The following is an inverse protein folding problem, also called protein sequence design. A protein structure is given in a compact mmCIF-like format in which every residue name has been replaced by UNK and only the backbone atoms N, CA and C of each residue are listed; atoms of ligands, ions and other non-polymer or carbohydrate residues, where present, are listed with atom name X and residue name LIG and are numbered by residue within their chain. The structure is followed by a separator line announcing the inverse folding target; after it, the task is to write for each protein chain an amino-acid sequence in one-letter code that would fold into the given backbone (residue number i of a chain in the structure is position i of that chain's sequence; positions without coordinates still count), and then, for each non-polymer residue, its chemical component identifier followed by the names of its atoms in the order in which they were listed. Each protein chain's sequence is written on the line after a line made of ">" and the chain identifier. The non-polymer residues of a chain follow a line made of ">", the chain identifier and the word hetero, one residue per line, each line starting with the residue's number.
data_IF_729212355193
#
_entry.id   IF_729212355193
#
_cell.length_a   1.000
_cell.length_b   1.000
_cell.length_c   1.000
_cell.angle_alpha   90.00
_cell.angle_beta   90.00
_cell.angle_gamma   90.00
#
_symmetry.space_group_name_H-M   'P 1'
#
loop_
_entity.id
_entity.type
_entity.pdbx_description
1 polymer ?
#
# COMPACT_ATOMS: atom_id res chain seq x y z
N UNK A 1 8.65 -29.63 63.44
CA UNK A 1 9.81 -28.46 62.27
C UNK A 1 9.81 -29.40 61.19
N UNK A 2 9.09 -30.45 61.15
CA UNK A 2 9.28 -31.67 59.38
C UNK A 2 7.82 -31.13 58.99
N UNK A 3 6.29 -30.66 59.48
CA UNK A 3 5.78 -30.07 58.71
C UNK A 3 5.77 -29.04 57.92
N UNK A 4 6.57 -28.37 58.63
CA UNK A 4 6.74 -26.83 57.80
C UNK A 4 7.84 -27.15 56.86
N UNK A 5 8.68 -28.14 56.47
CA UNK A 5 9.59 -28.40 55.11
C UNK A 5 8.83 -29.30 54.39
N UNK A 6 7.91 -29.83 54.67
CA UNK A 6 6.91 -30.75 53.75
C UNK A 6 6.49 -29.35 52.61
N UNK A 7 5.31 -28.90 53.88
CA UNK A 7 4.61 -27.40 52.78
C UNK A 7 5.41 -26.44 52.07
N UNK A 8 6.65 -26.53 52.31
CA UNK A 8 7.81 -25.44 51.55
C UNK A 8 7.82 -26.05 50.48
N UNK A 9 8.12 -27.73 50.14
CA UNK A 9 8.41 -29.09 49.32
C UNK A 9 7.20 -28.42 48.30
N UNK A 10 6.13 -28.46 48.79
CA UNK A 10 4.80 -28.54 48.09
C UNK A 10 4.44 -27.44 47.66
N UNK A 11 4.74 -26.36 47.49
CA UNK A 11 4.18 -24.99 47.18
C UNK A 11 5.24 -25.15 46.24
N UNK A 12 6.63 -25.31 46.62
CA UNK A 12 8.01 -24.63 45.77
C UNK A 12 7.55 -26.05 44.33
N UNK A 13 7.23 -27.29 44.36
CA UNK A 13 6.56 -27.92 43.00
C UNK A 13 5.22 -27.41 42.53
N UNK A 14 4.27 -27.10 43.07
CA UNK A 14 3.64 -26.16 42.83
C UNK A 14 3.58 -24.95 41.85
N UNK A 15 4.45 -24.11 42.03
CA UNK A 15 5.39 -22.80 41.82
C UNK A 15 6.06 -23.50 40.61
N UNK A 16 6.77 -24.18 40.13
CA UNK A 16 7.51 -24.58 39.45
C UNK A 16 6.81 -25.19 37.89
N UNK A 17 5.62 -26.19 38.38
CA UNK A 17 5.10 -26.43 37.14
C UNK A 17 3.51 -25.38 36.82
N UNK A 18 3.49 -24.78 37.56
CA UNK A 18 2.94 -23.79 37.08
C UNK A 18 3.70 -22.64 36.11
N UNK A 19 4.98 -22.29 36.73
CA UNK A 19 5.81 -21.74 35.80
C UNK A 19 6.38 -22.40 34.47
N UNK A 20 6.28 -23.75 34.59
CA UNK A 20 7.41 -24.78 33.80
C UNK A 20 5.50 -24.61 32.40
N UNK A 21 4.24 -24.86 32.92
CA UNK A 21 3.51 -24.69 31.88
C UNK A 21 2.83 -23.07 31.43
N UNK A 22 2.99 -22.51 32.27
CA UNK A 22 3.22 -20.62 31.57
C UNK A 22 4.13 -20.49 30.31
N UNK A 23 5.36 -21.03 30.76
CA UNK A 23 6.80 -21.23 29.68
C UNK A 23 5.99 -22.07 28.83
N UNK A 24 5.51 -23.42 28.54
CA UNK A 24 5.35 -24.05 27.33
C UNK A 24 4.47 -23.21 26.87
N UNK A 25 2.96 -22.64 27.47
CA UNK A 25 2.29 -22.42 26.83
C UNK A 25 2.48 -20.70 25.74
N UNK A 26 3.16 -20.08 27.19
CA UNK A 26 3.83 -18.91 25.87
C UNK A 26 4.70 -19.16 25.14
N UNK A 27 5.77 -20.10 25.03
CA UNK A 27 6.64 -20.73 23.99
C UNK A 27 5.94 -20.71 22.23
N UNK A 28 4.85 -21.63 23.04
CA UNK A 28 4.21 -22.10 22.04
C UNK A 28 3.20 -20.88 21.30
N UNK A 29 2.70 -20.17 21.85
CA UNK A 29 1.92 -18.85 21.02
C UNK A 29 2.96 -18.04 20.61
N UNK A 30 4.25 -18.11 21.40
CA UNK A 30 5.79 -16.72 20.70
C UNK A 30 5.83 -17.53 19.18
N UNK A 31 5.97 -19.19 19.35
CA UNK A 31 6.53 -20.00 18.07
C UNK A 31 4.94 -19.23 17.09
N UNK A 32 4.06 -20.07 17.34
CA UNK A 32 3.00 -20.13 16.64
C UNK A 32 2.81 -18.32 15.71
N UNK A 33 2.92 -17.13 16.51
CA UNK A 33 3.30 -15.82 16.04
C UNK A 33 4.28 -15.60 15.45
N UNK A 34 5.51 -16.33 15.51
CA UNK A 34 6.18 -15.98 14.66
C UNK A 34 6.29 -16.88 13.52
N UNK A 35 5.44 -17.92 13.48
CA UNK A 35 4.89 -18.63 11.98
C UNK A 35 4.17 -17.84 11.45
N UNK A 36 3.19 -17.07 12.28
CA UNK A 36 2.08 -16.38 11.41
C UNK A 36 2.98 -14.71 10.48
N UNK A 37 3.88 -14.33 11.37
CA UNK A 37 4.78 -12.80 11.13
C UNK A 37 4.64 -12.92 9.54
N UNK A 38 4.87 -13.79 8.55
CA UNK A 38 5.09 -13.08 6.99
C UNK A 38 3.39 -13.13 6.40
N UNK A 39 2.47 -14.19 6.82
CA UNK A 39 1.35 -13.58 6.51
C UNK A 39 0.31 -12.66 7.40
N UNK A 40 0.54 -12.18 8.58
CA UNK A 40 0.19 -11.41 9.82
C UNK A 40 0.02 -10.33 8.65
N UNK A 41 0.43 -9.78 8.03
CA UNK A 41 0.22 -8.33 7.44
C UNK A 41 -1.17 -8.01 5.87
N UNK A 42 -1.03 -9.47 5.52
CA UNK A 42 -1.94 -10.09 5.01
C UNK A 42 -3.52 -10.26 5.40
N UNK A 43 -3.79 -10.83 6.62
CA UNK A 43 -4.76 -10.82 7.44
C UNK A 43 -5.02 -9.60 7.86
N UNK A 44 -3.87 -8.98 8.28
CA UNK A 44 -4.32 -7.40 8.60
C UNK A 44 -5.06 -6.52 8.24
N UNK A 45 -4.93 -6.78 6.63
CA UNK A 45 -4.86 -6.11 5.59
C UNK A 45 -6.53 -6.55 5.26
N UNK A 46 -6.47 -7.97 5.13
CA UNK A 46 -8.08 -8.41 4.68
C UNK A 46 -9.07 -7.72 5.87
N UNK A 47 -8.87 -7.89 7.48
CA UNK A 47 -9.43 -7.46 8.47
C UNK A 47 -9.98 -5.81 8.12
N UNK A 48 -8.87 -4.84 8.19
CA UNK A 48 -9.01 -3.85 7.79
C UNK A 48 -9.98 -3.33 6.47
N UNK A 49 -9.78 -3.64 5.75
CA UNK A 49 -10.62 -3.76 4.26
C UNK A 49 -11.85 -4.67 4.61
N UNK A 50 -11.98 -5.38 4.98
CA UNK A 50 -13.50 -6.19 5.28
C UNK A 50 -14.75 -5.10 5.99
N UNK A 51 -13.92 -4.49 7.34
CA UNK A 51 -14.39 -3.53 7.60
C UNK A 51 -14.80 -2.20 7.38
N UNK A 52 -14.02 -2.20 6.75
CA UNK A 52 -13.87 -0.69 5.86
C UNK A 52 -14.84 -0.28 5.33
N UNK A 53 -15.20 -1.53 3.86
CA UNK A 53 -15.91 -1.61 2.78
C UNK A 53 -17.21 -2.37 3.11
N UNK A 54 -17.89 -3.33 4.48
CA UNK A 54 -18.61 -3.25 5.25
C UNK A 54 -19.69 -2.83 5.04
N UNK A 55 -20.20 -1.14 5.23
CA UNK A 55 -21.26 -0.72 5.00
C UNK A 55 -21.84 -0.59 2.95
N UNK A 56 -20.64 -0.42 2.38
CA UNK A 56 -20.61 -0.73 1.01
C UNK A 56 -21.15 -2.30 0.80
N UNK A 57 -20.66 -3.49 1.26
CA UNK A 57 -21.28 -4.75 0.52
C UNK A 57 -22.74 -4.43 1.71
N UNK A 58 -23.02 -4.17 2.65
CA UNK A 58 -24.41 -3.86 3.06
C UNK A 58 -25.52 -3.19 2.72
N UNK A 59 -25.10 -2.00 1.45
CA UNK A 59 -25.81 -1.67 1.03
C UNK A 59 -26.03 -2.07 -0.57
N UNK A 60 -25.29 -2.50 -1.29
CA UNK A 60 -24.62 -3.72 -2.10
C UNK A 60 -25.75 -4.65 -2.48
N UNK A 61 -25.57 -5.61 -1.52
CA UNK A 61 -26.41 -6.67 -1.31
C UNK A 61 -27.97 -6.38 -1.31
N UNK A 62 -28.72 -5.12 -0.29
CA UNK A 62 -29.64 -4.93 -0.24
C UNK A 62 -30.48 -4.33 -1.08
N UNK A 63 -29.84 -3.77 -2.02
CA UNK A 63 -30.16 -2.76 -3.40
C UNK A 63 -30.25 -3.97 -4.03
N UNK A 64 -29.17 -5.10 -4.34
CA UNK A 64 -29.36 -5.92 -5.75
C UNK A 64 -30.14 -7.46 -5.33
N UNK A 65 -30.49 -7.24 -4.38
CA UNK A 65 -30.59 -8.25 -3.30
C UNK A 65 -30.64 -9.73 -3.64
N UNK A 66 -28.71 -9.77 -3.69
CA UNK A 66 -27.81 -10.72 -3.82
C UNK A 66 -27.74 -11.58 -2.36
N UNK A 67 -27.03 -12.82 -2.47
CA UNK A 67 -27.05 -13.42 -1.25
C UNK A 67 -25.39 -13.26 -1.26
N UNK A 68 -25.11 -13.74 0.32
CA UNK A 68 -24.02 -12.90 0.78
C UNK A 68 -22.71 -13.46 -0.26
N UNK A 69 -22.56 -14.44 -0.65
CA UNK A 69 -21.04 -14.87 -1.18
C UNK A 69 -21.08 -14.08 -2.67
N UNK A 70 -22.52 -13.91 -3.78
CA UNK A 70 -22.25 -13.21 -4.80
C UNK A 70 -21.53 -11.78 -4.75
N UNK A 71 -22.30 -11.03 -3.39
CA UNK A 71 -22.05 -9.68 -2.95
C UNK A 71 -20.50 -9.73 -2.67
N UNK A 72 -19.92 -10.97 -2.13
CA UNK A 72 -18.61 -10.13 -1.51
C UNK A 72 -17.77 -10.51 -2.77
N UNK A 73 -18.36 -11.59 -3.74
CA UNK A 73 -17.16 -12.47 -4.79
C UNK A 73 -17.31 -10.86 -5.66
N UNK A 74 -17.93 -10.33 -6.14
CA UNK A 74 -18.77 -9.04 -7.06
C UNK A 74 -17.76 -7.97 -6.39
N UNK A 75 -18.03 -7.41 -5.08
CA UNK A 75 -17.44 -6.53 -4.42
C UNK A 75 -15.81 -6.85 -4.72
N UNK A 76 -15.40 -7.61 -4.24
CA UNK A 76 -13.77 -8.66 -4.15
C UNK A 76 -13.40 -8.06 -5.55
N UNK A 77 -13.81 -8.28 -6.77
CA UNK A 77 -13.76 -8.22 -8.10
C UNK A 77 -13.33 -6.89 -8.46
N UNK A 78 -13.89 -6.09 -8.06
CA UNK A 78 -14.06 -4.74 -8.49
C UNK A 78 -13.10 -4.11 -7.70
N UNK A 79 -12.89 -4.28 -6.76
CA UNK A 79 -11.24 -3.91 -5.91
C UNK A 79 -9.98 -4.16 -6.40
N UNK A 80 -10.42 -5.70 -6.74
CA UNK A 80 -9.27 -6.14 -7.71
C UNK A 80 -9.44 -5.69 -8.55
N UNK A 81 -10.25 -5.32 -9.96
CA UNK A 81 -9.93 -4.34 -10.91
C UNK A 81 -9.29 -2.79 -10.70
N UNK A 82 -10.10 -2.30 -9.69
CA UNK A 82 -9.83 -0.93 -8.92
C UNK A 82 -8.15 -1.07 -8.90
N UNK A 83 -7.63 -2.02 -8.11
CA UNK A 83 -6.19 -2.21 -7.65
C UNK A 83 -5.08 -2.36 -8.88
N UNK A 84 -5.78 -3.60 -9.86
CA UNK A 84 -4.47 -4.11 -10.69
C UNK A 84 -4.40 -2.83 -11.93
N UNK A 85 -5.87 -2.64 -12.83
CA UNK A 85 -6.02 -1.95 -13.63
C UNK A 85 -4.59 -0.69 -13.96
N UNK A 86 -4.85 0.36 -12.62
CA UNK A 86 -3.50 1.20 -12.54
C UNK A 86 -2.48 1.06 -12.67
N UNK A 87 -2.17 -0.40 -11.93
CA UNK A 87 -0.04 -1.04 -12.12
C UNK A 87 0.05 -1.44 -13.50
N UNK A 88 -0.83 -1.97 -14.15
CA UNK A 88 -0.85 -2.61 -15.25
C UNK A 88 -0.57 -1.51 -16.06
N UNK A 89 -1.22 -0.41 -16.27
CA UNK A 89 -1.07 0.68 -17.13
C UNK A 89 -0.38 1.27 -17.08
N UNK A 90 0.39 1.96 -15.97
CA UNK A 90 1.22 2.49 -15.33
C UNK A 90 2.77 1.71 -15.80
N UNK A 91 2.79 0.51 -15.15
CA UNK A 91 4.17 -0.64 -15.63
C UNK A 91 3.96 -0.42 -17.24
N UNK A 92 3.16 -0.98 -17.97
CA UNK A 92 3.36 -0.70 -19.21
C UNK A 92 3.94 0.67 -20.22
N UNK A 93 3.06 2.04 -19.40
CA UNK A 93 3.97 2.62 -19.58
C UNK A 93 5.33 3.15 -19.32
N UNK A 94 5.51 2.54 -18.13
CA UNK A 94 7.09 2.68 -17.66
C UNK A 94 7.96 2.50 -18.88
N UNK A 95 7.37 0.69 -19.40
CA UNK A 95 8.56 0.09 -20.11
C UNK A 95 8.63 0.73 -21.48
N UNK A 96 7.52 0.93 -22.34
CA UNK A 96 7.22 1.84 -23.34
C UNK A 96 8.27 3.37 -22.81
N UNK A 97 8.15 4.25 -21.87
CA UNK A 97 8.97 5.02 -21.83
C UNK A 97 10.39 4.86 -21.97
N UNK A 98 11.08 3.30 -21.46
CA UNK A 98 12.24 3.12 -21.25
C UNK A 98 12.49 2.90 -22.52
N UNK A 99 12.01 2.07 -22.96
CA UNK A 99 12.03 1.59 -24.99
C UNK A 99 12.40 2.71 -25.82
N UNK A 100 11.71 3.84 -25.37
CA UNK A 100 11.82 4.71 -25.49
C UNK A 100 13.15 5.68 -26.04
N UNK A 101 13.19 5.70 -24.79
CA UNK A 101 14.82 6.07 -24.21
C UNK A 101 15.73 5.27 -24.85
N UNK A 102 15.80 3.96 -24.65
CA UNK A 102 16.85 3.46 -25.06
C UNK A 102 16.98 3.08 -26.57
N UNK A 103 15.68 3.59 -27.56
CA UNK A 103 15.80 3.95 -28.87
C UNK A 103 16.43 5.19 -29.26
N UNK A 104 15.92 6.22 -28.25
CA UNK A 104 17.01 7.55 -28.32
C UNK A 104 18.52 8.11 -28.08
N UNK A 105 18.39 7.25 -27.37
CA UNK A 105 20.42 6.68 -26.94
C UNK A 105 20.99 6.27 -27.86
N UNK A 106 20.28 4.84 -28.29
CA UNK A 106 20.78 4.36 -29.59
C UNK A 106 20.90 4.84 -30.90
N UNK A 107 20.26 5.59 -31.14
CA UNK A 107 20.51 6.35 -32.39
C UNK A 107 21.07 7.64 -32.15
N UNK A 108 21.69 7.51 -31.05
CA UNK A 108 22.91 8.76 -31.34
C UNK A 108 21.77 10.48 -31.32
N UNK A 109 20.42 10.08 -31.15
CA UNK A 109 19.69 11.89 -30.86
C UNK A 109 20.02 12.34 -29.52
N UNK A 110 20.81 13.53 -29.37
CA UNK A 110 20.04 14.55 -28.49
C UNK A 110 18.63 14.26 -27.52
N UNK A 111 19.26 13.22 -26.11
CA UNK A 111 18.30 13.00 -25.48
C UNK A 111 17.83 14.40 -24.63
N UNK A 112 19.23 15.04 -24.68
CA UNK A 112 19.08 15.74 -23.11
C UNK A 112 19.10 17.38 -23.83
N UNK A 113 17.67 17.98 -23.52
CA UNK A 113 17.99 19.78 -24.32
C UNK A 113 19.31 20.36 -23.48
N UNK A 114 19.67 21.50 -24.07
CA UNK A 114 20.42 22.32 -23.70
C UNK A 114 19.96 23.01 -22.67
N UNK A 115 20.85 23.42 -21.17
CA UNK A 115 20.68 24.08 -20.48
C UNK A 115 20.35 25.29 -20.52
N UNK A 116 18.87 25.73 -19.80
CA UNK A 116 18.65 27.61 -19.99
C UNK A 116 19.61 28.06 -19.10
N UNK A 117 20.06 29.30 -19.77
CA UNK A 117 20.81 30.32 -19.43
C UNK A 117 20.52 30.98 -17.88
N UNK A 118 19.09 30.70 -17.62
CA UNK A 118 18.70 31.43 -16.18
C UNK A 118 19.31 30.37 -15.21
N UNK A 119 19.56 28.76 -15.59
CA UNK A 119 20.74 28.49 -14.27
C UNK A 119 22.02 28.18 -13.87
N UNK A 120 22.54 29.45 -15.19
CA UNK A 120 24.21 29.83 -15.20
C UNK A 120 23.98 30.49 -13.90
N UNK A 121 23.07 31.71 -13.26
CA UNK A 121 22.78 32.93 -12.31
C UNK A 121 22.39 32.10 -11.35
N UNK A 122 22.24 30.90 -11.40
CA UNK A 122 22.26 30.86 -9.66
C UNK A 122 23.07 30.47 -8.80
N UNK A 123 22.92 31.50 -7.21
CA UNK A 123 24.42 31.35 -6.52
C UNK A 123 24.35 30.12 -6.10
N UNK A 124 26.14 29.78 -6.19
CA UNK A 124 26.62 28.43 -5.32
C UNK A 124 27.15 27.23 -6.45
N UNK A 125 25.77 27.10 -7.16
CA UNK A 125 25.74 25.63 -7.97
C UNK A 125 25.54 25.81 -9.67
N UNK A 126 25.38 26.85 -9.98
CA UNK A 126 24.81 27.22 -11.03
C UNK A 126 25.62 27.46 -12.70
N UNK A 127 27.23 28.04 -12.45
CA UNK A 127 27.84 27.39 -13.05
C UNK A 127 28.38 25.80 -13.76
N UNK A 128 28.37 24.90 -12.26
CA UNK A 128 29.30 23.60 -12.31
C UNK A 128 27.68 23.09 -12.83
N UNK A 129 25.73 23.08 -12.53
CA UNK A 129 25.02 22.39 -13.16
C UNK A 129 25.41 23.21 -14.60
N UNK A 130 25.50 24.37 -14.55
CA UNK A 130 24.88 24.50 -15.84
C UNK A 130 26.39 23.84 -17.18
N UNK A 131 27.74 23.67 -16.48
CA UNK A 131 28.56 22.89 -17.45
C UNK A 131 28.55 21.75 -17.55
N UNK A 132 28.38 20.78 -16.52
CA UNK A 132 27.29 19.33 -16.29
C UNK A 132 26.18 18.90 -17.49
N UNK A 133 25.56 19.95 -17.81
CA UNK A 133 24.35 19.32 -18.19
C UNK A 133 24.40 19.87 -19.88
N UNK A 134 25.20 20.93 -20.35
CA UNK A 134 26.22 20.94 -21.73
C UNK A 134 26.75 20.16 -22.02
N UNK A 135 27.65 19.47 -20.82
CA UNK A 135 28.27 18.26 -21.36
C UNK A 135 27.56 16.96 -21.40
N UNK A 136 26.54 16.67 -20.80
CA UNK A 136 25.78 16.14 -20.81
C UNK A 136 24.39 15.89 -21.85
N UNK A 137 24.26 17.16 -22.68
CA UNK A 137 23.39 17.39 -24.02
C UNK A 137 24.52 17.37 -24.79
N UNK A 138 26.03 17.44 -24.96
CA UNK A 138 27.00 17.44 -25.81
C UNK A 138 27.39 16.11 -26.29
N UNK A 139 27.27 15.27 -25.44
CA UNK A 139 27.57 13.74 -25.33
C UNK A 139 27.63 12.80 -23.94
N UNK A 140 26.38 12.60 -23.99
CA UNK A 140 25.65 11.47 -23.10
C UNK A 140 25.83 10.22 -23.24
N UNK A 141 26.98 9.53 -24.38
CA UNK A 141 27.01 8.43 -24.15
C UNK A 141 28.14 8.26 -23.83
N UNK A 142 29.56 9.36 -23.81
CA UNK A 142 30.88 9.23 -23.21
C UNK A 142 30.32 9.27 -21.51
N UNK A 143 29.64 10.56 -21.09
CA UNK A 143 29.11 10.35 -19.34
C UNK A 143 28.85 9.04 -19.14
N UNK A 144 27.54 8.34 -19.95
CA UNK A 144 26.97 7.10 -19.50
C UNK A 144 28.37 6.03 -19.47
N UNK A 145 28.88 6.38 -20.24
CA UNK A 145 30.15 5.22 -20.37
C UNK A 145 31.10 5.64 -19.02
N UNK A 146 31.60 6.39 -18.90
CA UNK A 146 32.41 6.92 -17.61
C UNK A 146 31.66 6.64 -15.93
N UNK A 147 30.33 6.81 -16.10
CA UNK A 147 29.48 6.71 -14.90
C UNK A 147 28.75 5.35 -15.05
N UNK A 148 28.80 4.41 -15.93
CA UNK A 148 28.11 3.15 -15.97
C UNK A 148 27.87 2.19 -14.32
N UNK A 149 28.88 2.18 -13.83
CA UNK A 149 28.32 1.63 -12.02
C UNK A 149 27.87 2.55 -11.44
N UNK A 150 27.57 3.50 -11.70
CA UNK A 150 26.58 4.42 -10.87
C UNK A 150 24.69 4.47 -11.39
N UNK A 151 25.26 5.16 -12.36
CA UNK A 151 23.71 4.16 -13.26
C UNK A 151 23.30 2.84 -13.14
N UNK A 152 24.50 1.65 -12.84
CA UNK A 152 23.67 0.03 -13.16
C UNK A 152 23.34 0.15 -11.54
N UNK A 153 24.49 1.08 -9.87
CA UNK A 153 23.59 1.32 -9.46
C UNK A 153 22.20 1.16 -8.87
N UNK A 154 21.78 2.63 -9.32
CA UNK A 154 20.88 3.51 -9.37
C UNK A 154 19.85 2.31 -9.88
N UNK A 155 19.79 1.93 -11.05
CA UNK A 155 19.23 0.75 -12.03
C UNK A 155 18.57 -0.10 -11.16
N UNK A 156 20.02 -1.27 -10.43
CA UNK A 156 19.62 -2.17 -9.30
C UNK A 156 18.22 -1.79 -8.27
N UNK A 157 18.64 -0.24 -7.89
CA UNK A 157 18.18 0.52 -6.61
C UNK A 157 16.67 0.40 -7.16
N UNK A 158 16.22 1.27 -7.76
CA UNK A 158 14.66 1.42 -8.52
C UNK A 158 14.71 0.19 -8.87
N UNK A 159 15.15 -0.67 -9.73
CA UNK A 159 14.78 -2.48 -9.53
C UNK A 159 13.95 -3.08 -8.88
N UNK A 160 14.91 -2.80 -7.30
CA UNK A 160 14.24 -3.36 -6.39
C UNK A 160 13.45 -3.01 -5.95
N UNK A 161 13.07 -1.37 -5.35
CA UNK A 161 12.04 -0.91 -5.17
C UNK A 161 10.80 -1.15 -6.21
N UNK A 162 10.40 -1.14 -7.29
CA UNK A 162 9.86 -2.09 -8.48
C UNK A 162 9.28 -3.51 -7.93
N UNK A 163 10.20 -4.15 -7.52
CA UNK A 163 10.23 -5.50 -7.31
C UNK A 163 9.34 -5.69 -5.58
N UNK A 164 9.75 -4.55 -4.91
CA UNK A 164 9.42 -4.80 -3.46
C UNK A 164 7.70 -4.35 -4.03
N UNK A 165 7.34 -2.78 -4.73
CA UNK A 165 6.14 -2.60 -4.49
C UNK A 165 5.24 -3.68 -5.29
N UNK A 166 5.74 -4.30 -6.29
CA UNK A 166 4.95 -4.97 -7.06
C UNK A 166 4.34 -6.91 -5.91
N UNK A 167 5.44 -7.15 -5.10
CA UNK A 167 5.34 -8.09 -3.90
C UNK A 167 4.02 -7.74 -3.44
N UNK A 168 4.17 -6.08 -2.86
CA UNK A 168 2.99 -5.54 -1.88
C UNK A 168 1.45 -5.49 -2.62
N UNK A 169 1.53 -5.02 -3.79
CA UNK A 169 0.88 -5.21 -4.72
C UNK A 169 -0.17 -6.51 -4.59
N UNK A 170 0.72 -7.53 -4.88
CA UNK A 170 0.11 -8.86 -5.08
C UNK A 170 -0.60 -9.46 -3.61
N UNK A 171 0.18 -9.26 -2.54
CA UNK A 171 -0.12 -9.33 -1.26
C UNK A 171 -1.65 -9.01 -0.75
N UNK A 172 -1.85 -7.38 -1.08
CA UNK A 172 -3.03 -6.58 -1.06
C UNK A 172 -3.97 -7.06 -2.11
N UNK A 173 -3.50 -7.44 -3.12
CA UNK A 173 -4.73 -8.26 -3.51
C UNK A 173 -4.90 -9.50 -3.18
N UNK A 174 -3.94 -10.13 -2.47
CA UNK A 174 -4.58 -11.54 -1.75
C UNK A 174 -5.39 -11.21 -0.59
N UNK A 175 -4.73 -9.99 -0.14
CA UNK A 175 -5.96 -9.70 1.19
C UNK A 175 -7.49 -9.22 0.75
N UNK A 176 -7.46 -8.58 -0.45
CA UNK A 176 -8.62 -8.07 -0.93
C UNK A 176 -9.85 -9.44 -1.16
N UNK A 177 -9.09 -10.85 -1.68
CA UNK A 177 -9.73 -12.17 -1.55
C UNK A 177 -9.96 -12.83 -0.75
N UNK A 178 -8.89 -12.24 0.49
CA UNK A 178 -9.69 -12.91 2.06
C UNK A 178 -10.42 -12.28 2.85
N UNK A 179 -10.87 -11.02 2.16
CA UNK A 179 -11.34 -9.63 2.49
C UNK A 179 -12.72 -10.31 1.97
N UNK A 180 -12.47 -10.45 1.06
CA UNK A 180 -14.17 -11.37 0.04
C UNK A 180 -14.97 -12.24 0.76
N UNK A 181 -13.92 -13.54 1.29
CA UNK A 181 -14.25 -14.47 2.05
C UNK A 181 -14.48 -13.84 3.60
N UNK A 182 -14.00 -13.45 4.14
CA UNK A 182 -14.92 -12.49 5.46
C UNK A 182 -15.89 -11.66 5.63
N UNK A 183 -16.25 -10.99 4.55
CA UNK A 183 -17.42 -10.59 4.06
C UNK A 183 -18.27 -11.72 3.60
N UNK A 184 -18.63 -12.55 2.96
CA UNK A 184 -19.20 -13.76 3.02
C UNK A 184 -19.75 -14.39 4.06
N UNK A 185 -19.29 -14.67 4.99
CA UNK A 185 -19.13 -15.26 6.50
C UNK A 185 -19.18 -13.89 7.40
N UNK A 186 -19.75 -12.60 7.51
CA UNK A 186 -19.46 -11.31 8.04
C UNK A 186 -20.36 -11.73 9.19
N UNK A 187 -21.31 -12.03 9.08
CA UNK A 187 -22.36 -12.01 10.36
C UNK A 187 -22.13 -13.22 11.41
N UNK A 188 -21.95 -14.48 10.79
CA UNK A 188 -21.09 -15.62 12.04
C UNK A 188 -19.80 -15.05 12.26
N UNK A 189 -19.06 -14.56 11.43
CA UNK A 189 -17.73 -13.93 12.02
C UNK A 189 -17.91 -12.61 13.53
N UNK A 190 -18.91 -11.89 13.00
CA UNK A 190 -19.00 -10.96 13.86
C UNK A 190 -19.28 -11.37 15.31
N UNK A 191 -20.25 -12.44 15.18
CA UNK A 191 -20.94 -12.79 16.22
C UNK A 191 -19.57 -13.49 17.24
N UNK A 192 -18.78 -14.23 16.29
CA UNK A 192 -17.84 -14.74 16.91
C UNK A 192 -16.87 -14.06 17.75
N UNK A 193 -16.53 -13.19 17.07
CA UNK A 193 -15.91 -11.69 17.23
C UNK A 193 -16.10 -10.91 18.48
N UNK A 194 -17.36 -10.49 18.74
CA UNK A 194 -17.96 -10.19 19.96
C UNK A 194 -18.44 -11.29 21.37
N UNK A 195 -18.55 -12.49 20.99
CA UNK A 195 -18.34 -13.08 22.08
C UNK A 195 -17.36 -13.72 22.63
N UNK A 196 -16.36 -13.59 21.63
CA UNK A 196 -14.23 -13.85 22.52
C UNK A 196 -14.01 -12.24 23.17
N UNK A 197 -14.85 -11.03 22.73
CA UNK A 197 -14.28 -9.84 22.64
C UNK A 197 -15.02 -10.10 24.68
N UNK A 198 -16.32 -10.53 24.53
CA UNK A 198 -17.16 -10.40 25.79
C UNK A 198 -16.42 -11.42 27.10
N UNK A 199 -16.09 -12.26 26.24
CA UNK A 199 -15.27 -13.66 27.18
C UNK A 199 -13.78 -12.39 28.25
N UNK A 200 -13.05 -11.62 27.13
CA UNK A 200 -11.69 -11.53 27.82
C UNK A 200 -12.21 -10.28 28.36
N UNK A 201 -13.15 -9.38 28.42
CA UNK A 201 -13.52 -7.58 29.03
C UNK A 201 -14.71 -7.79 29.63
N UNK A 202 -15.51 -8.54 29.55
CA UNK A 202 -16.87 -8.48 29.82
C UNK A 202 -17.81 -8.07 29.30
N UNK A 203 -18.55 -6.49 29.55
CA UNK A 203 -19.51 -5.95 28.92
C UNK A 203 -18.83 -4.81 28.31
N UNK A 204 -17.50 -4.73 28.74
CA UNK A 204 -16.79 -3.96 28.01
C UNK A 204 -16.03 -4.31 26.54
N UNK A 205 -15.90 -5.38 26.38
CA UNK A 205 -15.17 -6.42 25.02
C UNK A 205 -16.02 -5.67 24.07
N UNK A 206 -17.74 -6.00 24.34
CA UNK A 206 -17.90 -5.50 22.87
C UNK A 206 -17.80 -4.31 22.33
N UNK A 207 -17.73 -3.13 23.25
CA UNK A 207 -17.71 -1.82 23.10
C UNK A 207 -15.98 -1.64 22.69
N UNK A 208 -15.00 -2.12 22.79
CA UNK A 208 -13.91 -2.34 21.85
C UNK A 208 -13.93 -2.63 21.09
N UNK A 209 -14.57 -3.55 20.42
CA UNK A 209 -15.04 -4.06 19.27
C UNK A 209 -15.62 -3.16 17.99
N UNK A 210 -16.47 -2.25 18.99
CA UNK A 210 -17.41 -1.20 18.02
C UNK A 210 -16.55 0.06 17.73
N UNK A 211 -15.57 0.54 19.28
CA UNK A 211 -14.72 1.60 18.49
C UNK A 211 -13.64 1.34 17.63
N UNK A 212 -13.04 0.13 17.75
CA UNK A 212 -12.26 -0.45 16.47
C UNK A 212 -12.49 -0.90 15.11
N UNK A 213 -13.64 -1.02 15.14
CA UNK A 213 -14.57 -1.14 14.03
C UNK A 213 -15.08 0.77 13.45
N UNK A 214 -15.03 0.89 14.16
CA UNK A 214 -15.44 2.80 14.20
C UNK A 214 -14.38 3.43 13.44
N UNK A 215 -13.45 3.00 14.22
CA UNK A 215 -11.90 4.06 14.20
C UNK A 215 -11.12 3.42 12.57
N UNK A 216 -11.23 2.31 11.84
CA UNK A 216 -11.11 1.50 10.83
C UNK A 216 -11.86 2.27 9.66
N UNK A 217 -13.09 2.50 10.00
CA UNK A 217 -13.93 3.07 9.08
C UNK A 217 -13.80 4.24 8.77
N UNK A 218 -13.66 5.34 9.85
CA UNK A 218 -13.26 6.85 9.50
C UNK A 218 -11.71 7.21 9.47
N UNK A 219 -10.87 6.46 9.44
CA UNK A 219 -9.37 6.60 8.85
C UNK A 219 -9.72 6.16 7.31
N UNK A 220 -10.50 5.08 7.05
CA UNK A 220 -10.56 4.63 5.53
C UNK A 220 -11.59 5.74 4.86
N UNK A 221 -12.56 6.16 5.63
CA UNK A 221 -13.41 7.39 4.75
C UNK A 221 -12.61 9.00 4.50
N UNK A 222 -11.22 9.13 5.44
CA UNK A 222 -10.68 10.07 5.84
C UNK A 222 -9.90 9.86 4.37
N UNK A 223 -9.41 8.83 4.10
CA UNK A 223 -8.81 8.49 3.16
C UNK A 223 -9.50 8.59 1.75
N UNK A 224 -10.59 8.39 1.84
CA UNK A 224 -11.44 8.49 0.41
C UNK A 224 -11.74 9.72 0.36
N UNK A 225 -11.99 10.85 1.58
CA UNK A 225 -12.42 12.39 1.40
C UNK A 225 -11.11 13.28 1.04
N UNK A 226 -9.67 12.67 1.26
CA UNK A 226 -8.46 12.94 0.71
C UNK A 226 -8.37 13.16 -0.80
N UNK A 227 -8.88 11.88 -1.52
CA UNK A 227 -8.40 11.65 -2.30
C UNK A 227 -9.44 12.65 -3.53
N UNK A 228 -10.83 12.01 -2.90
CA UNK A 228 -11.61 13.34 -3.65
C UNK A 228 -10.76 14.54 -3.62
N UNK A 229 -10.60 15.47 -2.44
CA UNK A 229 -10.24 16.71 -2.57
C UNK A 229 -9.19 17.14 -3.45
N UNK A 230 -8.26 16.30 -2.98
CA UNK A 230 -6.80 16.26 -4.18
C UNK A 230 -6.89 16.17 -5.78
N UNK A 231 -7.85 14.69 -5.65
CA UNK A 231 -8.51 14.70 -7.38
C UNK A 231 -9.13 16.20 -8.31
N UNK A 232 -10.22 16.65 -7.18
CA UNK A 232 -10.83 17.97 -7.19
C UNK A 232 -10.00 19.15 -7.77
N UNK A 233 -9.24 19.29 -6.90
CA UNK A 233 -8.03 20.38 -6.95
C UNK A 233 -7.37 20.39 -8.39
N UNK A 234 -7.01 19.02 -8.36
CA UNK A 234 -5.69 18.45 -9.66
C UNK A 234 -6.55 19.11 -10.93
N UNK A 235 -7.93 18.43 -10.80
CA UNK A 235 -8.92 18.33 -12.35
C UNK A 235 -8.97 19.93 -12.42
N UNK A 236 -9.46 20.53 -11.42
CA UNK A 236 -9.27 22.23 -11.53
C UNK A 236 -8.43 22.88 -11.95
N UNK A 237 -6.96 22.14 -11.24
CA UNK A 237 -5.56 23.14 -12.10
C UNK A 237 -5.24 22.41 -13.40
N UNK A 238 -5.51 21.52 -13.96
CA UNK A 238 -5.52 21.11 -15.17
C UNK A 238 -6.44 21.54 -16.36
N UNK A 239 -7.65 22.17 -15.61
CA UNK A 239 -8.62 22.88 -16.64
C UNK A 239 -7.76 24.09 -16.69
N UNK A 240 -7.74 24.76 -15.23
CA UNK A 240 -7.04 26.24 -15.21
C UNK A 240 -5.93 26.35 -16.73
N UNK A 241 -5.26 25.32 -16.57
CA UNK A 241 -3.93 24.97 -16.96
C UNK A 241 -4.08 24.85 -18.84
N UNK A 242 -5.28 24.67 -19.44
CA UNK A 242 -5.34 23.89 -20.43
C UNK A 242 -5.49 22.78 -21.24
N UNK A 243 -5.04 21.57 -20.02
CA UNK A 243 -4.48 20.38 -20.20
C UNK A 243 -5.39 19.08 -20.94
N UNK A 244 -5.24 18.88 -22.00
CA UNK A 244 -6.24 17.97 -22.76
C UNK A 244 -6.67 17.30 -22.23
N UNK A 245 -7.84 16.50 -22.27
CA UNK A 245 -8.35 15.21 -21.85
C UNK A 245 -8.46 15.52 -19.57
N UNK A 246 -8.30 16.79 -19.38
CA UNK A 246 -7.95 17.31 -17.84
C UNK A 246 -9.01 16.09 -17.31
N UNK A 247 -10.47 15.71 -17.37
CA UNK A 247 -11.12 14.95 -16.94
C UNK A 247 -10.82 13.89 -16.85
N UNK A 248 -10.30 12.95 -17.84
CA UNK A 248 -9.92 11.68 -17.75
C UNK A 248 -9.04 11.68 -16.78
N UNK A 249 -7.74 12.51 -17.03
CA UNK A 249 -6.79 12.68 -16.31
C UNK A 249 -7.40 12.65 -14.32
N UNK A 250 -7.94 13.49 -14.54
CA UNK A 250 -8.70 13.71 -12.73
C UNK A 250 -9.17 12.07 -12.53
N UNK A 251 -9.80 11.51 -13.06
CA UNK A 251 -10.34 10.17 -12.88
C UNK A 251 -9.49 9.15 -12.50
N UNK A 252 -8.09 9.51 -13.46
CA UNK A 252 -6.96 8.49 -13.06
C UNK A 252 -6.38 8.85 -11.42
N UNK A 253 -6.20 9.97 -11.78
CA UNK A 253 -5.60 11.05 -10.41
C UNK A 253 -6.34 9.97 -8.86
N UNK A 254 -7.61 10.35 -9.27
CA UNK A 254 -8.94 9.98 -8.39
C UNK A 254 -8.28 8.22 -7.76
N UNK A 255 -8.24 7.26 -8.92
CA UNK A 255 -8.07 6.12 -8.64
C UNK A 255 -6.52 5.91 -8.33
N UNK A 256 -5.74 6.25 -8.28
CA UNK A 256 -5.13 6.59 -8.16
C UNK A 256 -4.28 6.94 -6.79
N UNK A 257 -5.19 7.95 -6.29
CA UNK A 257 -5.26 8.52 -5.11
C UNK A 257 -5.65 7.78 -3.73
N UNK A 258 -7.42 6.69 -4.57
CA UNK A 258 -7.97 5.83 -3.61
C UNK A 258 -6.98 4.89 -3.06
N UNK A 259 -6.10 4.12 -3.99
CA UNK A 259 -4.98 3.32 -3.95
C UNK A 259 -3.97 3.57 -3.51
N UNK A 260 -3.48 4.84 -2.78
CA UNK A 260 -2.62 5.40 -2.06
C UNK A 260 -1.61 5.38 -2.80
N UNK A 261 -1.54 5.14 -3.86
CA UNK A 261 -0.22 5.42 -5.02
C UNK A 261 0.06 6.97 -5.04
N UNK A 262 -1.02 7.72 -5.10
CA UNK A 262 -1.30 9.21 -5.43
C UNK A 262 -0.50 9.47 -6.91
N UNK A 263 -1.38 10.90 -7.05
CA UNK A 263 -1.45 11.19 -8.54
C UNK A 263 -0.15 11.67 -9.26
N UNK A 264 0.88 11.87 -8.45
CA UNK A 264 2.58 12.24 -8.03
C UNK A 264 3.27 12.09 -9.78
N UNK A 265 2.78 10.67 -9.90
CA UNK A 265 3.00 9.65 -11.48
C UNK A 265 2.54 10.25 -12.73
N UNK A 266 1.31 10.61 -12.40
CA UNK A 266 0.74 11.17 -13.69
C UNK A 266 1.08 12.60 -13.72
N UNK A 267 0.86 13.31 -12.89
CA UNK A 267 1.25 14.94 -12.76
C UNK A 267 2.56 15.28 -13.06
N UNK A 268 3.56 14.43 -12.39
CA UNK A 268 4.74 14.99 -13.21
C UNK A 268 5.21 15.29 -14.19
N UNK A 269 4.88 14.26 -15.24
CA UNK A 269 4.73 14.21 -17.04
C UNK A 269 4.13 15.82 -17.28
N UNK A 270 3.11 16.06 -16.77
CA UNK A 270 1.61 16.87 -16.74
C UNK A 270 2.22 18.16 -16.76
N UNK A 271 3.25 18.26 -15.67
CA UNK A 271 4.33 19.85 -15.34
C UNK A 271 4.79 20.08 -15.75
N UNK A 272 5.62 19.02 -16.49
CA UNK A 272 6.81 18.85 -17.60
C UNK A 272 6.40 19.34 -19.43
N UNK A 273 5.29 18.92 -19.58
CA UNK A 273 4.70 19.05 -21.02
C UNK A 273 4.37 20.63 -21.13
#
# INVERSE_FOLDING_TARGET
>A
MIDTEKGRADITRFTIDVAVRLTLIASVVVVSLLLLRPVAPLILWAIILSVAVYPLFVVMRQRLRLRNWLAATLLSLLLLVLLLAPVVILSASAIESLDAYARMLARGQHVVPPPPDAIRDWPFVGTRLHDFWQNASNDLRTLLSAHVGQIASLGRWIGRIAADVFIEVLQFAGAIIVAGVLLAYSEKLTDTVRGLAARIADARGRHFVEIASSTIRNVSQGVIGIALLQSALLGIGMLVAGVPFAGAITFVCLVLAIVQVGPNIIMIPVIIW
#
